data_IF_802300694694
#
_entry.id   IF_802300694694
#
_cell.length_a   1.000
_cell.length_b   1.000
_cell.length_c   1.000
_cell.angle_alpha   90.00
_cell.angle_beta   90.00
_cell.angle_gamma   90.00
#
_symmetry.space_group_name_H-M   'P 1'
#
loop_
_entity.id
_entity.type
_entity.pdbx_description
1 polymer ?
#
# COMPACT_ATOMS: atom_id res chain seq x y z
N UNK A 1 -19.75 -1.19 -31.95
CA UNK A 1 -18.53 -2.09 -32.36
C UNK A 1 -18.25 -3.05 -30.61
N UNK A 2 -19.29 -4.07 -30.77
CA UNK A 2 -18.32 -5.03 -29.07
C UNK A 2 -16.72 -5.55 -29.61
N UNK A 3 -16.10 -4.69 -29.17
CA UNK A 3 -14.54 -5.19 -29.40
C UNK A 3 -15.28 -6.61 -28.16
N UNK A 4 -14.24 -7.46 -28.90
CA UNK A 4 -14.04 -8.79 -27.84
C UNK A 4 -13.42 -8.56 -27.30
N UNK A 5 -14.31 -8.92 -25.70
CA UNK A 5 -13.49 -8.60 -24.67
C UNK A 5 -12.31 -9.55 -24.24
N UNK A 6 -10.92 -8.97 -24.36
CA UNK A 6 -9.52 -9.89 -24.18
C UNK A 6 -9.34 -10.09 -22.99
N UNK A 7 -8.52 -11.29 -23.06
CA UNK A 7 -8.47 -11.48 -21.56
C UNK A 7 -7.35 -10.98 -20.84
N UNK A 8 -6.66 -9.92 -21.50
CA UNK A 8 -5.62 -9.17 -21.06
C UNK A 8 -6.69 -8.52 -19.46
N UNK A 9 -7.60 -8.00 -19.35
CA UNK A 9 -8.69 -7.42 -18.84
C UNK A 9 -8.21 -8.06 -17.30
N UNK A 10 -8.18 -9.30 -17.32
CA UNK A 10 -8.00 -10.17 -15.75
C UNK A 10 -6.63 -10.26 -15.52
N UNK A 11 -5.02 -9.98 -16.61
CA UNK A 11 -3.97 -9.45 -15.78
C UNK A 11 -3.69 -8.29 -15.59
N UNK A 12 -4.71 -7.49 -15.75
CA UNK A 12 -5.42 -6.20 -15.09
C UNK A 12 -5.51 -6.36 -13.58
N UNK A 13 -6.93 -6.89 -13.43
CA UNK A 13 -7.34 -7.31 -12.34
C UNK A 13 -6.20 -8.36 -11.28
N UNK A 14 -5.34 -8.80 -12.10
CA UNK A 14 -4.32 -9.44 -10.99
C UNK A 14 -3.37 -8.87 -10.75
N UNK A 15 -2.93 -7.72 -11.23
CA UNK A 15 -1.89 -7.00 -11.20
C UNK A 15 -2.38 -5.69 -9.69
N UNK A 16 -3.85 -5.29 -9.57
CA UNK A 16 -4.49 -4.48 -9.15
C UNK A 16 -4.48 -5.55 -7.95
N UNK A 17 -4.81 -6.95 -7.76
CA UNK A 17 -4.94 -7.70 -6.42
C UNK A 17 -3.71 -7.25 -5.64
N UNK A 18 -2.10 -7.68 -6.42
CA UNK A 18 -1.11 -7.99 -5.95
C UNK A 18 -0.79 -6.57 -5.48
N UNK A 19 -1.19 -5.43 -6.48
CA UNK A 19 -0.56 -3.87 -5.64
C UNK A 19 -1.55 -3.70 -4.41
N UNK A 20 -2.23 -4.22 -4.30
CA UNK A 20 -3.53 -4.19 -3.25
C UNK A 20 -2.77 -4.98 -1.91
N UNK A 21 -2.77 -6.17 -1.95
CA UNK A 21 -2.03 -6.90 -1.31
C UNK A 21 -0.65 -6.66 -0.61
N UNK A 22 0.46 -5.37 -1.73
CA UNK A 22 1.55 -4.81 -0.66
C UNK A 22 1.18 -3.88 -0.09
N UNK A 23 0.03 -3.16 -0.56
CA UNK A 23 -0.54 -1.95 0.32
C UNK A 23 -0.93 -2.21 1.79
N UNK A 24 -1.56 -3.64 2.02
CA UNK A 24 -2.42 -4.10 2.88
C UNK A 24 -0.87 -4.61 3.65
N UNK A 25 -0.20 -4.93 3.51
CA UNK A 25 1.14 -5.74 3.77
C UNK A 25 1.74 -4.95 4.73
N UNK A 26 2.21 -3.48 3.88
CA UNK A 26 3.27 -2.55 4.42
C UNK A 26 2.38 -1.55 5.34
N UNK A 27 0.94 -1.87 5.59
CA UNK A 27 0.30 -1.24 6.51
C UNK A 27 0.30 -2.54 7.44
N UNK A 28 0.45 -3.60 7.89
CA UNK A 28 0.61 -4.32 8.88
C UNK A 28 1.77 -4.12 9.59
N UNK A 29 3.14 -3.98 8.83
CA UNK A 29 4.65 -4.06 9.37
C UNK A 29 4.83 -3.16 10.72
N UNK A 30 4.31 -1.93 10.56
CA UNK A 30 4.60 -1.30 12.14
C UNK A 30 3.77 -1.60 13.25
N UNK A 31 2.67 -2.10 12.84
CA UNK A 31 1.76 -2.50 14.32
C UNK A 31 2.59 -4.09 14.47
N UNK A 32 2.94 -4.88 13.63
CA UNK A 32 3.55 -6.25 13.81
C UNK A 32 4.76 -6.07 14.41
N UNK A 33 5.86 -4.47 14.20
CA UNK A 33 7.04 -4.26 14.88
C UNK A 33 7.10 -3.72 16.06
N UNK A 34 5.41 -3.20 16.52
CA UNK A 34 5.25 -2.35 17.78
C UNK A 34 5.84 -2.86 18.78
N UNK A 35 5.84 -4.25 19.29
CA UNK A 35 6.80 -4.53 20.44
C UNK A 35 8.00 -4.19 20.41
N UNK A 36 8.68 -4.49 19.21
CA UNK A 36 10.06 -4.13 19.50
C UNK A 36 10.83 -2.66 19.30
N UNK A 37 9.94 -2.01 18.30
CA UNK A 37 9.64 -0.44 18.24
C UNK A 37 9.68 0.28 19.59
N UNK A 38 8.69 -0.31 20.43
CA UNK A 38 8.17 0.62 21.14
C UNK A 38 9.60 0.44 22.19
N UNK A 39 10.12 -0.99 22.53
CA UNK A 39 11.42 -1.71 23.27
C UNK A 39 12.85 -0.69 22.86
N UNK A 40 12.84 -0.20 21.72
CA UNK A 40 13.87 0.80 20.94
C UNK A 40 13.65 1.87 21.01
N UNK A 41 12.43 2.49 21.08
CA UNK A 41 12.66 4.20 21.20
C UNK A 41 11.45 4.54 22.16
N UNK A 42 11.38 3.85 23.29
CA UNK A 42 10.47 3.69 24.36
C UNK A 42 9.43 4.56 23.95
N UNK A 43 8.36 4.21 23.31
CA UNK A 43 7.11 4.60 22.54
C UNK A 43 5.92 4.28 23.61
N UNK A 44 5.49 5.51 24.07
CA UNK A 44 4.29 5.48 24.48
C UNK A 44 3.12 4.92 23.86
N UNK A 45 1.97 4.28 24.23
CA UNK A 45 0.43 4.32 23.32
C UNK A 45 0.23 5.57 22.89
N UNK A 46 0.21 6.71 23.14
CA UNK A 46 0.20 7.76 22.88
C UNK A 46 1.17 8.16 21.34
N UNK A 47 2.54 8.20 21.82
CA UNK A 47 3.41 7.93 20.26
C UNK A 47 2.86 7.13 18.98
N UNK A 48 2.29 5.85 19.71
CA UNK A 48 2.15 5.00 18.42
C UNK A 48 0.89 5.04 17.75
N UNK A 49 -0.45 5.32 18.83
CA UNK A 49 -1.40 5.97 18.47
C UNK A 49 -0.94 7.67 17.51
N UNK A 50 0.05 8.53 17.77
CA UNK A 50 0.26 10.08 16.91
C UNK A 50 0.56 9.05 15.66
N UNK A 51 1.64 8.10 15.65
CA UNK A 51 2.07 7.57 14.15
C UNK A 51 1.04 7.23 13.54
N UNK A 52 0.20 6.25 13.92
CA UNK A 52 -1.16 5.64 13.12
C UNK A 52 -2.19 6.78 12.95
N UNK A 53 -2.03 7.95 13.51
CA UNK A 53 -3.33 9.05 13.10
C UNK A 53 -2.69 9.92 12.31
N UNK A 54 -1.18 10.29 12.31
CA UNK A 54 -0.44 10.69 10.72
C UNK A 54 -1.03 10.16 9.99
N UNK A 55 -0.70 8.07 9.63
CA UNK A 55 -1.15 7.56 8.16
C UNK A 55 -2.51 8.19 8.14
N UNK A 56 -3.40 8.08 8.71
CA UNK A 56 -4.92 8.27 8.72
C UNK A 56 -5.04 9.57 7.88
N UNK A 57 -5.08 10.53 8.81
CA UNK A 57 -4.61 12.11 8.39
C UNK A 57 -4.50 12.47 7.19
N UNK A 58 -3.07 11.59 6.74
CA UNK A 58 -2.67 11.81 5.44
C UNK A 58 -2.88 11.18 4.03
N UNK A 59 -3.34 9.46 4.68
CA UNK A 59 -4.66 8.88 3.92
C UNK A 59 -5.53 9.66 3.11
N UNK A 60 -6.37 10.12 4.51
CA UNK A 60 -8.15 10.82 4.30
C UNK A 60 -7.43 11.98 3.28
N UNK A 61 -6.61 13.15 3.52
CA UNK A 61 -6.61 14.18 2.39
C UNK A 61 -5.47 13.84 1.10
N UNK A 62 -4.76 12.30 0.98
CA UNK A 62 -4.98 11.98 -0.27
C UNK A 62 -6.01 11.33 -1.04
N UNK A 63 -6.56 10.38 0.01
CA UNK A 63 -8.10 10.82 -1.31
C UNK A 63 -8.80 11.41 -1.98
N UNK A 64 -8.63 12.46 -1.03
CA UNK A 64 -9.64 14.08 -2.08
C UNK A 64 -8.31 14.33 -2.81
N UNK A 65 -7.47 14.22 -2.92
CA UNK A 65 -5.61 14.64 -3.92
C UNK A 65 -6.15 13.44 -5.35
N UNK A 66 -6.02 12.80 -5.00
CA UNK A 66 -5.50 11.75 -5.59
C UNK A 66 -6.78 11.42 -6.91
N UNK A 67 -7.70 10.87 -6.62
CA UNK A 67 -9.17 11.14 -7.55
C UNK A 67 -8.91 12.27 -8.70
N UNK A 68 -8.47 13.52 -8.52
CA UNK A 68 -8.68 14.21 -9.53
C UNK A 68 -6.79 14.47 -10.21
N UNK A 69 -5.90 13.99 -9.61
CA UNK A 69 -4.73 13.55 -10.31
C UNK A 69 -4.78 12.69 -11.03
N UNK A 70 -5.53 11.37 -10.59
CA UNK A 70 -5.22 10.26 -11.78
C UNK A 70 -6.46 10.47 -12.78
N UNK A 71 -7.22 11.61 -12.32
CA UNK A 71 -8.01 12.20 -13.77
C UNK A 71 -7.39 13.30 -14.89
N UNK A 72 -6.32 13.45 -14.07
CA UNK A 72 -5.41 14.59 -15.35
C UNK A 72 -4.63 13.79 -15.79
N UNK A 73 -3.60 12.66 -15.06
CA UNK A 73 -2.21 11.94 -15.82
C UNK A 73 -2.57 10.68 -16.27
N UNK A 74 -3.89 10.31 -16.18
CA UNK A 74 -4.39 8.90 -16.62
C UNK A 74 -3.76 7.62 -15.34
N UNK A 75 -4.69 6.70 -15.39
CA UNK A 75 -4.90 5.84 -14.74
C UNK A 75 -3.41 4.89 -14.39
N UNK A 76 -2.75 4.38 -15.56
CA UNK A 76 -1.70 3.90 -15.26
C UNK A 76 -0.84 4.52 -14.92
N UNK A 77 -0.22 5.70 -15.26
CA UNK A 77 1.04 7.05 -14.82
C UNK A 77 0.55 7.06 -13.30
N UNK A 78 -0.60 7.64 -12.70
CA UNK A 78 -0.72 7.59 -11.68
C UNK A 78 -0.94 6.77 -10.74
N UNK A 79 -1.24 5.99 -11.20
CA UNK A 79 -1.02 4.14 -9.92
C UNK A 79 0.76 3.59 -9.83
N UNK A 80 1.47 3.74 -10.94
CA UNK A 80 3.00 3.83 -10.99
C UNK A 80 3.58 4.80 -10.28
N UNK A 81 3.18 5.99 -9.83
CA UNK A 81 3.71 7.47 -9.00
C UNK A 81 3.41 6.71 -7.77
N UNK A 82 2.34 6.43 -7.70
CA UNK A 82 0.84 6.19 -5.91
C UNK A 82 2.23 5.14 -5.39
N UNK A 83 2.39 4.08 -6.50
CA UNK A 83 3.21 2.37 -5.99
C UNK A 83 5.00 3.20 -5.07
N UNK A 84 5.36 3.67 -6.51
CA UNK A 84 6.53 4.44 -6.31
C UNK A 84 7.08 5.14 -4.72
N UNK A 85 6.16 6.35 -4.80
CA UNK A 85 6.04 7.01 -3.49
C UNK A 85 5.30 6.02 -2.20
N UNK A 86 4.49 5.54 -2.52
CA UNK A 86 4.38 4.50 -0.82
C UNK A 86 5.62 3.17 -0.72
N UNK A 87 6.23 2.57 -1.82
CA UNK A 87 7.54 1.55 -1.71
C UNK A 87 8.60 2.49 -1.12
N UNK A 88 9.11 3.76 -1.42
CA UNK A 88 9.98 4.69 -0.72
C UNK A 88 9.70 5.32 0.92
N UNK A 89 8.22 5.62 0.57
CA UNK A 89 7.99 6.03 1.83
C UNK A 89 8.49 4.74 3.40
N UNK A 90 7.77 3.52 3.11
CA UNK A 90 7.75 2.12 3.52
C UNK A 90 8.71 1.77 3.83
N UNK A 91 10.13 2.44 2.64
CA UNK A 91 11.62 1.80 3.15
C UNK A 91 12.22 3.08 4.24
N UNK A 92 11.39 4.10 3.80
CA UNK A 92 11.98 5.49 4.64
C UNK A 92 11.77 5.03 6.16
N UNK A 93 10.81 4.05 6.34
CA UNK A 93 10.85 3.94 8.39
C UNK A 93 11.60 2.96 8.65
N UNK A 94 12.64 2.02 7.81
CA UNK A 94 13.91 1.51 8.26
C UNK A 94 15.28 2.70 8.91
N UNK A 95 15.16 3.73 8.30
CA UNK A 95 16.21 4.85 8.82
C UNK A 95 15.61 5.70 9.25
N UNK A 96 14.16 5.78 10.00
CA UNK A 96 13.75 6.31 10.85
C UNK A 96 14.39 6.18 12.51
N UNK A 97 14.88 7.69 12.86
CA UNK A 97 15.73 7.28 14.35
C UNK A 97 14.94 8.30 15.15
N UNK A 98 14.01 8.49 14.70
CA UNK A 98 13.13 9.15 16.04
C UNK A 98 11.30 8.67 15.66
N UNK A 99 10.33 9.19 17.31
CA UNK A 99 9.35 8.83 16.88
C UNK A 99 8.87 10.08 16.03
N UNK A 100 8.88 10.47 15.90
CA UNK A 100 8.35 11.80 14.89
C UNK A 100 9.28 11.58 13.42
N UNK A 101 10.10 10.95 13.39
CA UNK A 101 10.76 10.28 12.02
C UNK A 101 10.07 8.94 11.62
N UNK A 102 9.26 8.18 12.27
CA UNK A 102 8.27 7.14 12.34
C UNK A 102 6.94 7.66 11.57
N UNK A 103 6.25 9.26 12.23
CA UNK A 103 5.54 9.48 11.91
C UNK A 103 5.31 9.91 10.62
N UNK A 104 6.55 10.89 10.06
CA UNK A 104 6.99 11.26 9.09
C UNK A 104 6.94 10.20 7.99
N UNK A 105 7.25 9.37 8.17
CA UNK A 105 7.47 7.90 6.98
C UNK A 105 6.03 7.53 7.13
N UNK A 106 5.37 6.78 8.31
CA UNK A 106 3.58 7.02 7.89
C UNK A 106 2.63 7.68 7.35
N UNK A 107 3.34 9.00 7.21
CA UNK A 107 2.57 9.84 6.96
C UNK A 107 2.65 10.24 5.29
N UNK A 108 4.28 9.71 5.11
CA UNK A 108 4.33 10.09 3.25
C UNK A 108 3.77 8.61 2.76
N UNK A 109 3.50 7.79 3.53
CA UNK A 109 2.68 5.85 3.46
C UNK A 109 1.68 5.82 2.89
N UNK A 110 1.01 7.10 4.18
CA UNK A 110 -0.71 7.05 3.84
C UNK A 110 -0.64 8.05 3.07
N UNK A 111 -0.20 8.90 2.39
CA UNK A 111 -0.19 9.87 1.21
C UNK A 111 -0.05 9.15 0.08
N UNK A 112 1.07 8.50 -0.20
CA UNK A 112 1.48 7.44 -1.45
C UNK A 112 0.36 6.38 -1.77
N UNK A 113 -0.01 5.55 -0.55
CA UNK A 113 -1.07 4.51 -0.72
C UNK A 113 -2.76 5.03 -1.10
N UNK A 114 -2.45 6.16 -0.87
CA UNK A 114 -4.19 6.52 -0.77
C UNK A 114 -4.45 6.67 -2.24
N UNK A 115 -3.29 6.49 -3.27
CA UNK A 115 -3.51 6.50 -4.67
C UNK A 115 -4.70 4.91 -5.17
N UNK A 116 -4.09 3.65 -4.28
CA UNK A 116 -4.27 2.88 -4.31
C UNK A 116 -6.00 2.61 -5.38
N UNK A 117 -6.91 2.54 -4.24
CA UNK A 117 -8.29 2.42 -4.60
C UNK A 117 -8.96 3.20 -5.59
N UNK A 118 -8.55 4.67 -5.86
CA UNK A 118 -9.07 5.71 -6.64
C UNK A 118 -8.64 5.00 -8.26
N UNK A 119 -7.39 4.78 -8.44
CA UNK A 119 -7.11 4.47 -9.29
C UNK A 119 -7.33 2.53 -9.74
N UNK A 120 -7.18 2.02 -8.61
CA UNK A 120 -8.16 0.26 -9.08
C UNK A 120 -9.52 0.82 -9.60
N UNK A 121 -10.34 1.12 -8.68
CA UNK A 121 -11.55 1.60 -9.32
C UNK A 121 -11.69 1.84 -10.83
N UNK A 122 -10.87 2.88 -10.90
CA UNK A 122 -11.11 4.00 -12.66
C UNK A 122 -10.57 2.51 -13.04
N UNK A 123 -9.36 1.81 -13.30
CA UNK A 123 -9.32 1.03 -14.19
C UNK A 123 -10.28 0.03 -14.01
N UNK A 124 -10.65 -0.71 -13.17
CA UNK A 124 -12.06 -1.70 -13.29
C UNK A 124 -12.99 -1.03 -14.22
N UNK A 125 -13.70 0.13 -13.88
CA UNK A 125 -14.30 1.11 -15.12
C UNK A 125 -13.94 1.04 -16.01
N UNK A 126 -12.78 1.26 -16.46
CA UNK A 126 -12.60 1.47 -17.96
C UNK A 126 -11.62 0.24 -18.82
N UNK A 127 -11.66 -0.60 -17.95
CA UNK A 127 -11.23 -2.25 -18.60
C UNK A 127 -12.24 -3.11 -18.46
N UNK A 128 -13.46 -2.89 -17.77
CA UNK A 128 -14.93 -3.85 -17.74
C UNK A 128 -16.56 -3.22 -17.83
N UNK A 129 -17.03 -4.00 -18.27
CA UNK A 129 -18.17 -3.43 -18.83
C UNK A 129 -19.18 -3.77 -17.16
N UNK A 130 -20.31 -2.74 -17.21
CA UNK A 130 -20.51 -2.37 -15.76
C UNK A 130 -21.40 -4.13 -14.96
N UNK A 131 -21.71 -4.65 -15.64
CA UNK A 131 -22.37 -5.90 -15.53
C UNK A 131 -21.03 -6.56 -14.20
N UNK A 132 -20.22 -6.50 -14.97
CA UNK A 132 -18.70 -7.89 -14.42
C UNK A 132 -17.48 -6.51 -13.38
N UNK A 133 -17.93 -5.26 -13.23
CA UNK A 133 -17.13 -4.38 -12.49
C UNK A 133 -17.12 -4.72 -10.75
N UNK A 134 -18.09 -5.19 -10.33
CA UNK A 134 -18.36 -5.33 -8.95
C UNK A 134 -17.89 -6.91 -8.84
N UNK A 135 -17.34 -8.18 -9.71
CA UNK A 135 -16.66 -8.75 -9.57
C UNK A 135 -15.60 -8.85 -10.04
N UNK A 136 -14.82 -7.68 -10.64
CA UNK A 136 -13.36 -7.22 -10.70
C UNK A 136 -12.89 -6.50 -9.34
N UNK A 137 -14.43 -5.78 -9.07
CA UNK A 137 -13.54 -5.19 -7.62
C UNK A 137 -13.68 -6.06 -6.25
N UNK A 138 -14.64 -6.65 -6.69
CA UNK A 138 -14.25 -7.93 -5.32
C UNK A 138 -12.99 -8.60 -5.39
N UNK A 139 -12.63 -9.16 -6.33
CA UNK A 139 -11.33 -9.91 -6.84
C UNK A 139 -10.28 -9.06 -6.13
N UNK A 140 -9.72 -7.99 -6.78
CA UNK A 140 -8.59 -7.00 -6.07
C UNK A 140 -9.03 -6.51 -4.92
N UNK A 141 -9.87 -6.38 -4.04
CA UNK A 141 -10.10 -5.90 -3.07
C UNK A 141 -9.71 -6.99 -2.13
N UNK A 142 -10.02 -8.19 -2.58
CA UNK A 142 -9.46 -9.29 -1.76
C UNK A 142 -8.08 -9.65 -1.80
N UNK A 143 -7.39 -9.00 -2.34
CA UNK A 143 -5.75 -8.73 -2.14
C UNK A 143 -5.40 -8.03 -0.80
N UNK A 144 -6.30 -7.28 -0.17
CA UNK A 144 -6.06 -6.71 1.26
C UNK A 144 -6.29 -8.06 2.32
N UNK A 145 -6.92 -8.51 2.19
CA UNK A 145 -7.06 -9.76 3.03
C UNK A 145 -6.18 -10.65 2.85
N UNK A 146 -5.22 -11.11 1.60
CA UNK A 146 -4.05 -11.84 1.87
C UNK A 146 -3.04 -11.17 2.49
N UNK A 147 -2.65 -9.62 1.79
CA UNK A 147 -2.01 -9.08 2.94
C UNK A 147 -1.78 -8.79 4.32
N UNK A 148 -3.34 -8.64 4.40
CA UNK A 148 -3.17 -8.90 5.97
C UNK A 148 -2.80 -10.56 6.50
N UNK A 149 -3.25 -11.47 6.12
CA UNK A 149 -2.56 -12.79 6.58
C UNK A 149 -1.20 -13.00 6.15
N UNK A 150 -0.53 -12.84 5.09
CA UNK A 150 0.93 -12.78 4.82
C UNK A 150 1.77 -12.20 5.57
N UNK A 151 1.37 -10.97 5.74
CA UNK A 151 2.18 -10.11 6.91
C UNK A 151 2.38 -11.06 8.10
N UNK A 152 1.88 -11.37 9.38
CA UNK A 152 1.96 -11.63 9.99
C UNK A 152 2.94 -13.08 10.38
N UNK A 153 3.00 -13.51 8.72
CA UNK A 153 3.66 -15.32 8.54
C UNK A 153 5.13 -14.28 8.55
N UNK A 154 5.16 -13.53 7.54
CA UNK A 154 6.34 -12.85 6.78
C UNK A 154 6.65 -11.99 7.73
N UNK A 155 6.60 -10.65 8.34
CA UNK A 155 7.06 -9.70 9.31
C UNK A 155 7.76 -10.44 10.58
N UNK A 156 7.50 -11.21 11.07
CA UNK A 156 8.06 -12.03 12.45
C UNK A 156 9.14 -12.67 12.31
N UNK A 157 9.12 -13.42 11.06
CA UNK A 157 10.23 -14.18 10.15
C UNK A 157 11.31 -13.43 9.67
N UNK A 158 10.62 -12.05 9.35
CA UNK A 158 12.25 -11.27 9.14
C UNK A 158 12.60 -10.58 10.47
N UNK A 159 11.83 -10.05 11.16
CA UNK A 159 12.60 -9.47 12.33
C UNK A 159 13.21 -10.18 13.03
N UNK A 160 13.04 -11.97 12.99
CA UNK A 160 13.76 -12.77 13.98
C UNK A 160 15.36 -13.24 13.40
N UNK A 161 15.74 -12.99 11.72
CA UNK A 161 16.67 -12.80 11.27
C UNK A 161 17.37 -12.32 10.87
N UNK A 162 17.16 -11.05 10.74
CA UNK A 162 17.47 -9.85 10.16
C UNK A 162 17.24 -8.44 10.95
N UNK A 163 16.16 -8.33 11.56
CA UNK A 163 16.03 -7.26 12.70
C UNK A 163 14.65 -6.43 11.80
N UNK A 164 14.26 -5.16 12.48
CA UNK A 164 12.94 -4.57 12.22
C UNK A 164 13.43 -3.61 11.00
N UNK A 165 14.20 -3.27 10.54
CA UNK A 165 14.89 -2.19 9.45
C UNK A 165 14.35 -2.98 8.46
N UNK A 166 15.41 -4.02 8.41
CA UNK A 166 14.69 -5.54 7.31
C UNK A 166 13.56 -5.69 7.09
N UNK A 167 12.76 -5.69 7.36
CA UNK A 167 11.08 -5.54 7.88
C UNK A 167 10.40 -4.92 6.63
N UNK A 168 11.10 -3.47 7.23
CA UNK A 168 10.67 -2.25 6.39
C UNK A 168 11.14 -2.21 4.90
N UNK A 169 12.34 -2.65 4.77
CA UNK A 169 13.21 -2.75 3.49
C UNK A 169 12.71 -3.82 2.43
N UNK A 170 12.67 -4.85 3.07
CA UNK A 170 12.13 -5.74 2.34
C UNK A 170 10.66 -5.31 1.86
N UNK A 171 9.16 -5.25 2.71
CA UNK A 171 8.48 -5.15 2.14
C UNK A 171 7.95 -4.19 1.49
N UNK A 172 8.89 -2.91 1.76
CA UNK A 172 8.13 -2.40 0.73
C UNK A 172 9.27 -2.13 -0.72
N UNK A 173 10.43 -3.11 -0.78
CA UNK A 173 11.15 -3.02 -1.93
C UNK A 173 10.11 -4.45 -2.96
N UNK A 174 8.92 -4.91 -2.33
CA UNK A 174 7.95 -6.22 -3.20
C UNK A 174 6.30 -4.86 -4.17
N UNK A 175 6.67 -3.83 -3.40
CA UNK A 175 6.44 -2.92 -4.70
C UNK A 175 6.79 -2.19 -5.95
N UNK A 176 8.39 -1.93 -5.79
CA UNK A 176 9.26 -2.03 -7.02
C UNK A 176 9.17 -2.89 -7.75
N UNK A 177 9.04 -4.36 -7.45
CA UNK A 177 8.53 -5.93 -8.68
C UNK A 177 7.24 -5.78 -9.01
N UNK A 178 6.50 -5.31 -8.42
CA UNK A 178 5.25 -4.82 -9.17
C UNK A 178 5.83 -4.05 -10.49
N UNK A 179 6.49 -3.20 -10.13
CA UNK A 179 6.50 -1.89 -11.33
C UNK A 179 7.20 -2.56 -12.82
N UNK A 180 7.49 -4.07 -12.74
CA UNK A 180 8.36 -4.36 -14.28
C UNK A 180 6.83 -4.66 -14.94
N UNK A 181 5.90 -5.18 -14.47
CA UNK A 181 4.74 -5.63 -15.16
C UNK A 181 3.21 -4.88 -15.33
#
# INVERSE_FOLDING_TARGET
MHQKIGKYRWTVVALLFFATTVNYLDRQVIGLLKPTLEKAFDWSETDYGNIVMMFSAAYAAGLLIFGRVIDRIGTKVGYIISIIAWSVAAIGHAFARSTFGFGVARAALGLGESGNFPAAIKAVAEWFPKKERALATGIFNSGANIGAVVAPIMVPWILGMWGWQEAFIITGAIGFIWLIF
#
